data_IF_981736533497
#
_entry.id   IF_981736533497
#
_cell.length_a   1.000
_cell.length_b   1.000
_cell.length_c   1.000
_cell.angle_alpha   90.00
_cell.angle_beta   90.00
_cell.angle_gamma   90.00
#
_symmetry.space_group_name_H-M   'P 1'
#
loop_
_entity.id
_entity.type
_entity.pdbx_description
1 polymer ?
#
# COMPACT_ATOMS: atom_id res chain seq x y z
N UNK A 1 2.21 -19.76 -58.49
CA UNK A 1 1.23 -17.87 -58.51
C UNK A 1 0.26 -18.13 -57.37
N UNK A 2 0.58 -17.52 -56.12
CA UNK A 2 0.29 -17.43 -54.72
C UNK A 2 -0.93 -18.67 -54.39
N UNK A 3 -0.98 -18.76 -52.97
CA UNK A 3 -0.65 -17.57 -51.55
C UNK A 3 -0.34 -18.01 -50.51
N UNK A 4 0.88 -17.23 -49.72
CA UNK A 4 1.61 -17.68 -48.54
C UNK A 4 0.04 -16.76 -47.71
N UNK A 5 -0.88 -17.46 -46.88
CA UNK A 5 -2.26 -16.84 -45.64
C UNK A 5 -1.85 -17.64 -44.39
N UNK A 6 -1.31 -17.91 -43.47
CA UNK A 6 -1.43 -18.18 -42.26
C UNK A 6 -0.03 -18.49 -42.29
N UNK A 7 0.56 -17.33 -40.44
CA UNK A 7 -0.24 -17.11 -39.60
C UNK A 7 -0.59 -15.58 -38.91
N UNK A 8 -1.49 -15.05 -38.95
CA UNK A 8 -2.31 -13.97 -38.42
C UNK A 8 -2.94 -13.93 -37.22
N UNK A 9 -3.24 -15.16 -36.64
CA UNK A 9 -3.63 -14.62 -35.50
C UNK A 9 -2.99 -15.19 -34.00
N UNK A 10 -1.68 -15.03 -34.30
CA UNK A 10 -0.58 -15.52 -32.78
C UNK A 10 0.32 -14.19 -32.48
N UNK A 11 -0.45 -13.25 -32.88
CA UNK A 11 0.83 -11.77 -32.41
C UNK A 11 -0.55 -10.92 -31.50
N UNK A 12 -1.07 -11.31 -31.18
CA UNK A 12 -2.12 -10.33 -30.43
C UNK A 12 -2.30 -10.78 -28.82
N UNK A 13 -1.29 -11.30 -28.14
CA UNK A 13 -1.09 -11.39 -26.74
C UNK A 13 -0.22 -10.73 -26.07
N UNK A 14 0.05 -9.54 -26.59
CA UNK A 14 0.91 -8.16 -26.05
C UNK A 14 -0.02 -8.30 -24.47
N UNK A 15 0.89 -8.97 -23.51
CA UNK A 15 1.12 -8.04 -22.40
C UNK A 15 0.12 -7.72 -21.77
N UNK A 16 -1.07 -8.03 -21.31
CA UNK A 16 -2.11 -7.16 -20.47
C UNK A 16 -1.50 -7.37 -18.90
N UNK A 17 -0.77 -7.17 -18.52
CA UNK A 17 -0.61 -7.20 -16.57
C UNK A 17 -1.42 -7.44 -15.77
N UNK A 18 -2.02 -7.76 -15.52
CA UNK A 18 -3.44 -7.85 -14.56
C UNK A 18 -3.69 -6.00 -14.22
N UNK A 19 -4.51 -5.80 -14.95
CA UNK A 19 -4.28 -3.91 -14.12
C UNK A 19 -5.59 -4.24 -12.67
N UNK A 20 -4.69 -3.89 -11.56
CA UNK A 20 -5.91 -3.97 -10.84
C UNK A 20 -6.83 -2.65 -10.95
N UNK A 21 -8.17 -2.48 -10.89
CA UNK A 21 -9.05 -1.63 -11.30
C UNK A 21 -9.33 -1.17 -9.97
N UNK A 22 -9.69 0.08 -9.75
CA UNK A 22 -10.14 1.11 -8.57
C UNK A 22 -11.07 2.01 -9.05
N UNK A 23 -11.92 2.24 -8.48
CA UNK A 23 -13.27 3.50 -8.60
C UNK A 23 -12.68 4.27 -7.95
N UNK A 24 -11.95 5.46 -9.37
CA UNK A 24 -11.27 6.38 -9.53
C UNK A 24 -12.21 7.69 -9.68
N UNK A 25 -11.45 8.73 -9.66
CA UNK A 25 -12.07 10.09 -10.24
C UNK A 25 -11.28 11.21 -10.68
N UNK A 26 -11.50 12.47 -10.96
CA UNK A 26 -10.60 13.76 -11.06
C UNK A 26 -10.87 14.31 -9.70
N UNK A 27 -12.01 13.84 -8.35
CA UNK A 27 -12.43 14.82 -7.92
C UNK A 27 -12.97 13.61 -6.88
N UNK A 28 -12.53 13.16 -5.66
CA UNK A 28 -12.88 11.81 -4.45
C UNK A 28 -13.08 12.43 -2.96
N UNK A 29 -12.95 13.77 -2.81
CA UNK A 29 -13.42 14.23 -1.25
C UNK A 29 -14.98 14.29 -0.92
N UNK A 30 -15.81 14.18 -2.09
CA UNK A 30 -17.33 14.13 -1.95
C UNK A 30 -17.16 12.04 -1.18
N UNK A 31 -16.65 11.44 -1.60
CA UNK A 31 -16.55 10.29 -1.12
C UNK A 31 -15.67 9.50 -0.23
N UNK A 32 -14.42 9.75 -0.02
CA UNK A 32 -13.46 9.73 0.75
C UNK A 32 -13.35 10.84 1.54
N UNK A 33 -13.46 10.32 3.33
CA UNK A 33 -13.49 10.90 4.22
C UNK A 33 -11.97 10.35 4.90
N UNK A 34 -11.40 11.83 5.19
CA UNK A 34 -10.28 10.87 6.52
C UNK A 34 -10.74 11.09 7.83
N UNK A 35 -10.95 10.26 8.63
CA UNK A 35 -12.00 9.93 9.75
C UNK A 35 -11.19 8.73 10.28
N UNK A 36 -10.40 7.79 9.86
CA UNK A 36 -9.73 6.28 10.67
C UNK A 36 -11.26 5.43 10.30
N UNK A 37 -12.25 5.86 9.22
CA UNK A 37 -12.88 4.40 8.84
C UNK A 37 -12.32 4.37 7.73
N UNK A 38 -13.01 3.05 6.88
CA UNK A 38 -12.77 3.06 5.88
C UNK A 38 -13.90 2.19 4.91
N UNK A 39 -14.98 2.34 5.41
CA UNK A 39 -16.44 2.23 4.71
C UNK A 39 -15.97 2.28 3.50
N UNK A 40 -15.68 3.71 3.07
CA UNK A 40 -15.97 5.14 1.37
C UNK A 40 -15.23 4.08 0.59
N UNK A 41 -14.33 2.99 0.85
CA UNK A 41 -13.58 2.47 -0.46
C UNK A 41 -15.02 1.59 -0.95
N UNK A 42 -14.46 1.06 -2.24
CA UNK A 42 -14.97 0.30 -3.05
C UNK A 42 -14.65 -0.98 -2.91
N UNK A 43 -15.34 -2.10 -3.24
CA UNK A 43 -14.90 -3.46 -3.36
C UNK A 43 -13.90 -3.70 -3.87
N UNK A 44 -13.55 -2.62 -5.52
CA UNK A 44 -12.90 -3.16 -6.77
C UNK A 44 -11.06 -2.48 -5.92
N UNK A 45 -11.19 -1.73 -4.86
CA UNK A 45 -9.86 -0.93 -4.05
C UNK A 45 -9.48 -1.63 -3.21
N UNK A 46 -10.12 -2.87 -3.32
CA UNK A 46 -9.34 -3.66 -2.04
C UNK A 46 -7.95 -4.61 -2.76
N UNK A 47 -6.84 -4.71 -1.99
CA UNK A 47 -5.72 -5.46 -2.59
C UNK A 47 -5.71 -6.32 -2.10
N UNK A 48 -6.18 -7.11 -1.02
CA UNK A 48 -6.48 -8.92 -0.56
C UNK A 48 -7.98 -9.14 -1.20
N UNK A 49 -7.51 -10.17 -2.42
CA UNK A 49 -9.08 -10.31 -2.44
C UNK A 49 -9.04 -11.82 -2.19
N UNK A 50 -9.42 -12.82 -3.62
CA UNK A 50 -9.22 -14.40 -3.11
C UNK A 50 -8.72 -15.15 -4.25
N UNK A 51 -7.68 -16.17 -3.69
CA UNK A 51 -7.10 -16.59 -4.79
C UNK A 51 -8.31 -17.36 -5.71
N UNK A 52 -7.56 -18.15 -6.89
CA UNK A 52 -8.41 -18.98 -8.27
C UNK A 52 -9.17 -19.65 -7.31
N UNK A 53 -8.53 -20.42 -6.61
CA UNK A 53 -9.66 -21.26 -5.61
C UNK A 53 -10.87 -20.93 -4.51
N UNK A 54 -10.88 -19.29 -4.65
CA UNK A 54 -12.02 -18.59 -3.97
C UNK A 54 -11.77 -18.66 -2.37
N UNK A 55 -10.61 -18.28 -2.14
CA UNK A 55 -10.06 -18.87 -0.77
C UNK A 55 -9.45 -17.44 -0.31
N UNK A 56 -9.58 -16.81 0.56
CA UNK A 56 -8.96 -15.32 1.00
C UNK A 56 -7.61 -15.67 1.14
N UNK A 57 -6.83 -14.57 -0.31
CA UNK A 57 -5.03 -14.42 0.19
C UNK A 57 -4.61 -13.62 1.34
N UNK A 58 -5.50 -12.99 2.51
CA UNK A 58 -5.19 -12.60 3.58
C UNK A 58 -5.57 -13.67 4.35
N UNK A 59 -5.22 -14.58 5.10
CA UNK A 59 -6.17 -15.68 6.12
C UNK A 59 -5.78 -15.06 7.47
N UNK A 60 -6.99 -15.64 7.80
CA UNK A 60 -7.05 -15.04 9.85
C UNK A 60 -5.62 -15.45 10.26
N UNK A 61 -5.19 -14.95 10.78
CA UNK A 61 -4.00 -15.30 11.96
C UNK A 61 -2.82 -15.65 10.95
N UNK A 62 -2.46 -15.47 9.83
CA UNK A 62 -1.05 -15.87 8.94
C UNK A 62 0.10 -14.67 9.33
N UNK A 63 0.09 -14.03 9.76
CA UNK A 63 1.05 -13.44 10.37
C UNK A 63 2.31 -14.39 11.39
N UNK A 64 3.26 -13.74 11.31
CA UNK A 64 4.43 -14.85 12.32
C UNK A 64 4.08 -14.38 13.59
N UNK A 65 3.11 -13.24 14.14
CA UNK A 65 3.25 -12.44 15.21
C UNK A 65 1.73 -12.72 16.07
N UNK A 66 0.93 -13.75 14.90
CA UNK A 66 -0.66 -14.15 15.39
C UNK A 66 -1.44 -13.02 15.11
N UNK A 67 -2.71 -13.44 15.29
CA UNK A 67 -3.84 -12.78 15.44
C UNK A 67 -4.17 -11.63 15.48
N UNK A 68 -3.27 -11.21 16.75
CA UNK A 68 -3.31 -9.74 17.31
C UNK A 68 -2.31 -8.91 16.59
N UNK A 69 -1.78 -9.06 15.71
CA UNK A 69 -0.51 -8.27 15.24
C UNK A 69 -0.88 -9.24 13.55
N UNK A 70 -1.42 -8.29 13.11
CA UNK A 70 -2.29 -8.68 11.39
C UNK A 70 -2.85 -7.78 10.50
N UNK A 71 -2.31 -7.53 9.32
CA UNK A 71 -3.36 -6.78 8.54
C UNK A 71 -4.22 -7.38 7.70
N UNK A 72 -5.57 -6.91 8.07
CA UNK A 72 -6.89 -7.64 7.61
C UNK A 72 -7.23 -7.23 5.88
N UNK A 73 -6.95 -5.93 5.73
CA UNK A 73 -7.03 -5.24 4.33
C UNK A 73 -5.90 -4.43 4.26
N UNK A 74 -5.64 -3.93 2.80
CA UNK A 74 -5.13 -2.46 2.80
C UNK A 74 -6.12 -2.14 1.51
N UNK A 75 -6.77 -1.11 1.39
CA UNK A 75 -7.53 -0.17 0.12
C UNK A 75 -6.84 1.11 -0.46
N UNK A 76 -6.89 0.96 -1.42
CA UNK A 76 -6.35 2.02 -2.26
C UNK A 76 -7.21 2.44 -3.15
N UNK A 77 -7.22 3.79 -3.75
CA UNK A 77 -7.63 4.68 -4.77
C UNK A 77 -7.26 6.03 -4.60
N UNK A 78 -7.18 6.86 -6.12
CA UNK A 78 -6.50 7.99 -6.26
C UNK A 78 -7.40 9.17 -6.93
N UNK A 79 -7.32 10.31 -6.95
CA UNK A 79 -7.94 11.24 -7.80
C UNK A 79 -6.24 12.16 -8.67
N UNK A 80 -7.05 13.00 -8.81
CA UNK A 80 -5.97 13.83 -9.77
C UNK A 80 -4.64 14.11 -8.60
N UNK A 81 -5.45 14.72 -7.61
CA UNK A 81 -4.19 15.12 -6.63
C UNK A 81 -3.79 14.23 -5.50
N UNK A 82 -4.78 13.18 -5.22
CA UNK A 82 -4.24 12.30 -4.06
C UNK A 82 -4.33 10.83 -4.50
N UNK A 83 -3.45 10.28 -3.34
CA UNK A 83 -3.15 8.65 -3.09
C UNK A 83 -4.18 8.76 -2.09
N UNK A 84 -5.47 8.06 -2.36
CA UNK A 84 -5.89 7.63 -0.79
C UNK A 84 -5.91 6.34 -0.29
N UNK A 85 -5.18 5.99 0.94
CA UNK A 85 -4.96 4.48 1.72
C UNK A 85 -5.85 4.44 3.04
N UNK A 86 -6.06 3.24 2.86
CA UNK A 86 -6.90 2.88 4.12
C UNK A 86 -5.95 1.22 4.55
N UNK A 87 -5.91 0.81 5.78
CA UNK A 87 -5.19 -0.35 5.99
C UNK A 87 -6.02 -0.34 7.48
N UNK A 88 -6.62 -1.39 7.09
CA UNK A 88 -7.93 -2.40 8.25
C UNK A 88 -6.70 -3.63 9.00
N UNK A 89 -6.86 -3.06 10.04
CA UNK A 89 -5.38 -4.75 10.77
C UNK A 89 -5.71 -4.25 12.62
N UNK A 90 -4.76 -5.26 13.10
CA UNK A 90 -4.90 -5.10 14.65
C UNK A 90 -3.51 -5.38 14.84
N UNK A 91 -3.23 -4.32 15.76
CA UNK A 91 -1.63 -4.06 16.13
C UNK A 91 -1.34 -4.13 17.28
N UNK A 92 -1.85 -5.09 18.17
CA UNK A 92 -2.08 -4.83 19.84
C UNK A 92 -0.37 -5.05 20.22
N UNK A 93 -0.08 -3.55 20.90
CA UNK A 93 1.35 -3.42 21.58
C UNK A 93 2.29 -3.45 20.38
N UNK A 94 2.21 -2.88 19.21
CA UNK A 94 2.64 -2.99 18.14
C UNK A 94 3.10 -1.93 17.16
N UNK A 95 2.92 -2.22 15.79
CA UNK A 95 3.13 -0.98 14.91
C UNK A 95 2.03 -1.44 13.54
N UNK A 96 2.04 -0.79 13.28
CA UNK A 96 1.56 -0.70 10.88
C UNK A 96 2.61 0.34 10.43
N UNK A 97 3.29 -0.34 10.01
CA UNK A 97 4.08 0.99 8.55
C UNK A 97 3.42 0.29 6.91
N UNK A 98 3.24 1.21 6.54
CA UNK A 98 2.70 0.97 5.22
C UNK A 98 3.92 1.61 4.16
N UNK A 99 4.66 1.40 3.53
CA UNK A 99 6.30 1.52 2.47
C UNK A 99 6.01 1.72 1.20
N UNK A 100 6.32 2.97 0.63
CA UNK A 100 5.79 3.58 -0.64
C UNK A 100 7.41 3.79 -1.43
N UNK A 101 6.99 3.11 -2.68
CA UNK A 101 8.63 2.98 -3.51
C UNK A 101 7.94 3.84 -4.74
N UNK A 102 7.99 5.40 -5.34
CA UNK A 102 7.61 5.78 -6.19
C UNK A 102 8.85 6.70 -6.72
N UNK A 103 9.80 7.21 -6.08
CA UNK A 103 11.04 7.70 -6.59
C UNK A 103 12.58 6.85 -6.57
N UNK A 104 13.19 7.00 -7.75
CA UNK A 104 14.40 6.04 -7.34
C UNK A 104 15.44 6.59 -6.06
N UNK A 105 16.30 5.77 -5.40
CA UNK A 105 16.99 6.17 -4.37
C UNK A 105 16.29 6.36 -3.47
N UNK A 106 15.45 5.46 -2.38
CA UNK A 106 15.19 5.43 -1.16
C UNK A 106 15.55 4.64 -0.07
N UNK A 107 15.40 3.88 0.77
CA UNK A 107 15.97 2.87 1.79
C UNK A 107 16.27 1.61 1.27
N UNK A 108 17.18 1.36 1.97
CA UNK A 108 18.16 -0.29 1.72
C UNK A 108 17.72 -1.09 2.49
N UNK A 109 17.71 -0.42 3.85
CA UNK A 109 17.06 -1.10 5.14
C UNK A 109 16.71 -0.14 6.30
N UNK A 110 16.19 -0.59 7.23
CA UNK A 110 15.50 0.25 8.56
C UNK A 110 15.94 0.06 9.67
N UNK A 111 17.21 -0.87 9.55
CA UNK A 111 18.03 -1.70 10.72
C UNK A 111 18.69 -0.44 11.49
N UNK A 112 19.07 0.40 10.63
CA UNK A 112 19.69 2.10 11.09
C UNK A 112 19.42 2.94 11.09
N UNK A 113 18.14 3.34 11.00
CA UNK A 113 17.07 4.63 10.93
C UNK A 113 17.50 5.23 12.38
N UNK A 114 17.59 7.15 12.04
CA UNK A 114 17.10 7.53 13.11
C UNK A 114 16.05 7.61 14.03
N UNK A 115 15.01 6.71 13.44
CA UNK A 115 13.62 7.01 13.73
C UNK A 115 12.84 5.97 13.10
N UNK A 116 12.02 5.21 14.07
CA UNK A 116 11.17 4.23 12.97
C UNK A 116 12.12 2.86 12.51
N UNK A 117 13.31 2.82 13.50
CA UNK A 117 14.03 1.46 13.49
C UNK A 117 13.32 -0.12 13.48
N UNK A 118 13.55 -0.99 12.22
CA UNK A 118 12.77 -2.23 12.56
C UNK A 118 14.04 -3.30 11.81
N UNK A 119 14.18 -4.71 12.27
CA UNK A 119 15.45 -5.19 12.22
C UNK A 119 14.95 -6.31 10.87
N UNK A 120 15.17 -5.08 9.45
CA UNK A 120 14.97 -5.69 8.23
C UNK A 120 15.65 -4.88 6.90
N UNK A 121 15.77 -5.13 6.29
CA UNK A 121 16.57 -5.08 4.76
C UNK A 121 15.44 -5.40 3.61
N UNK A 122 15.29 -4.29 2.18
CA UNK A 122 14.71 -4.41 1.62
C UNK A 122 15.19 -5.25 0.29
N UNK A 123 14.28 -5.79 -0.24
CA UNK A 123 14.87 -6.38 -1.74
C UNK A 123 15.38 -5.71 -2.76
N UNK A 124 16.34 -5.73 -3.84
CA UNK A 124 17.08 -4.86 -4.41
C UNK A 124 15.60 -4.24 -5.45
N UNK A 125 14.83 -4.55 -6.04
CA UNK A 125 13.93 -3.76 -6.90
C UNK A 125 12.62 -2.89 -5.56
N UNK A 126 12.97 -2.83 -4.39
CA UNK A 126 11.75 -2.16 -3.70
C UNK A 126 12.87 -1.28 -2.77
N UNK A 127 12.94 0.18 -2.74
CA UNK A 127 13.67 1.08 -1.97
C UNK A 127 12.51 2.01 -1.82
N UNK A 128 11.86 2.13 -0.79
CA UNK A 128 10.95 3.03 -0.29
C UNK A 128 11.28 4.42 0.43
N UNK A 129 11.35 5.37 -0.35
CA UNK A 129 11.14 6.54 -0.05
C UNK A 129 10.62 7.31 0.76
N UNK A 130 9.14 6.78 0.65
CA UNK A 130 8.12 7.38 2.07
C UNK A 130 7.78 6.21 2.56
N UNK A 131 7.30 6.65 3.84
CA UNK A 131 6.49 5.33 4.87
C UNK A 131 5.33 6.36 5.88
N UNK A 132 4.18 5.67 5.43
CA UNK A 132 3.21 5.95 6.94
C UNK A 132 3.62 4.71 7.99
N UNK A 133 3.22 5.50 9.30
CA UNK A 133 3.36 4.43 10.25
C UNK A 133 2.62 5.24 11.60
N UNK A 134 2.13 4.06 12.15
CA UNK A 134 1.61 4.25 13.40
C UNK A 134 1.91 3.67 14.18
N UNK A 135 1.17 3.49 16.09
CA UNK A 135 1.47 2.50 17.19
C UNK A 135 -0.08 2.31 17.12
N UNK A 136 -0.04 1.64 18.63
CA UNK A 136 -1.36 1.33 18.55
C UNK A 136 -1.72 2.28 19.49
N UNK A 137 -3.02 1.89 19.80
CA UNK A 137 -3.87 3.40 19.92
C UNK A 137 -3.64 4.65 19.69
N UNK A 138 -2.85 4.91 18.73
CA UNK A 138 -2.45 6.25 18.23
C UNK A 138 -3.43 6.95 16.52
N UNK A 139 -4.30 7.55 17.71
CA UNK A 139 -5.16 8.38 16.45
C UNK A 139 -5.42 8.81 15.07
N UNK A 140 -3.30 9.77 15.69
CA UNK A 140 -2.54 10.49 14.37
C UNK A 140 -1.87 9.69 14.03
N UNK A 141 -1.85 8.90 12.49
CA UNK A 141 -0.64 8.51 12.33
C UNK A 141 0.66 9.28 11.30
N UNK A 142 1.36 8.50 11.49
CA UNK A 142 2.45 9.71 11.06
C UNK A 142 3.20 9.29 9.46
N UNK A 143 3.20 10.28 8.70
CA UNK A 143 4.19 10.03 7.38
C UNK A 143 5.65 10.39 7.53
N UNK A 144 6.40 9.45 7.17
CA UNK A 144 7.95 10.04 7.51
C UNK A 144 8.70 9.51 5.53
N UNK A 145 9.63 10.41 5.48
CA UNK A 145 10.37 10.51 4.24
C UNK A 145 11.44 9.90 4.47
N UNK A 146 12.54 9.63 3.35
CA UNK A 146 13.83 9.23 3.40
C UNK A 146 14.51 10.58 2.54
N UNK A 147 15.28 10.84 3.41
CA UNK A 147 16.13 11.71 3.73
C UNK A 147 17.62 11.58 2.94
N UNK A 148 18.49 10.55 3.61
CA UNK A 148 19.20 10.52 3.25
C UNK A 148 20.19 8.97 4.12
N UNK A 149 21.14 8.26 3.51
CA UNK A 149 21.77 7.20 4.77
C UNK A 149 21.12 7.08 5.97
N UNK A 150 20.27 6.27 6.33
CA UNK A 150 20.13 5.83 7.76
C UNK A 150 19.26 7.24 7.84
N UNK A 151 18.70 8.06 6.97
CA UNK A 151 18.11 9.02 8.24
C UNK A 151 16.50 8.97 7.10
N UNK A 152 15.63 9.52 7.90
CA UNK A 152 14.57 10.19 7.81
C UNK A 152 13.83 11.05 8.61
N UNK A 153 13.13 11.86 7.71
CA UNK A 153 12.09 13.21 8.92
C UNK A 153 10.72 13.09 8.21
N UNK A 154 10.39 13.47 9.76
CA UNK A 154 8.77 13.37 9.66
C UNK A 154 8.28 14.55 8.65
N UNK A 155 6.94 13.98 7.95
CA UNK A 155 6.50 15.21 6.78
C UNK A 155 5.58 15.80 7.54
N UNK A 156 5.68 17.05 6.97
CA UNK A 156 4.77 18.09 7.91
C UNK A 156 3.04 17.67 7.70
N UNK A 157 2.92 17.52 9.25
CA UNK A 157 1.20 17.38 8.83
C UNK A 157 0.01 18.36 7.89
N UNK A 158 0.39 19.38 7.93
CA UNK A 158 -0.24 20.59 7.01
C UNK A 158 -0.11 20.44 5.75
N UNK A 159 0.65 18.91 4.83
CA UNK A 159 0.82 18.09 3.72
C UNK A 159 0.09 16.88 3.78
N UNK A 160 -0.15 16.28 4.51
CA UNK A 160 -1.22 15.06 4.37
C UNK A 160 -2.53 15.35 5.44
N UNK A 161 -3.45 14.53 4.88
CA UNK A 161 -4.28 13.97 6.10
C UNK A 161 -4.39 12.56 6.52
N UNK A 162 -4.73 12.63 7.41
CA UNK A 162 -4.30 11.43 8.41
C UNK A 162 -5.76 10.77 9.52
N UNK A 163 -5.89 9.66 9.80
CA UNK A 163 -7.03 9.56 10.58
C UNK A 163 -6.62 8.04 11.15
N UNK A 164 -6.93 7.64 12.57
CA UNK A 164 -7.43 6.05 12.82
C UNK A 164 -8.29 5.85 13.77
N UNK A 165 -9.27 5.03 13.81
CA UNK A 165 -9.72 4.43 14.81
C UNK A 165 -9.65 3.02 15.35
N UNK A 166 -10.21 2.86 16.80
CA UNK A 166 -10.02 1.56 17.35
C UNK A 166 -10.70 0.83 18.18
#
# INVERSE_FOLDING_TARGET
MLGILAPLAWMLSLFFAPSAFATTGTELSNRITIDGYSSDFAEDERIFLLTEDGVPEERNNDSKWGFNNDINQIKITWDSDNLYVAVDGISWDNNILLLFDFVPGGLEKMTELNSWRRNFVFARNFSPDLFWATWDGNTTPQVWRFARENQVTQVDISLFETGATF
#
